data_IF_388768603748
#
_entry.id   IF_388768603748
#
_cell.length_a   1.000
_cell.length_b   1.000
_cell.length_c   1.000
_cell.angle_alpha   90.00
_cell.angle_beta   90.00
_cell.angle_gamma   90.00
#
_symmetry.space_group_name_H-M   'P 1'
#
loop_
_entity.id
_entity.type
_entity.pdbx_description
1 polymer ?
#
# COMPACT_ATOMS: atom_id res chain seq x y z
N UNK A 1 -27.39 -3.95 35.65
CA UNK A 1 -26.13 -3.05 35.52
C UNK A 1 -25.08 -4.41 35.46
N UNK A 2 -24.35 -3.83 34.16
CA UNK A 2 -23.94 -5.16 34.00
C UNK A 2 -21.86 -5.00 34.55
N UNK A 3 -21.59 -6.22 35.00
CA UNK A 3 -20.56 -6.40 35.59
C UNK A 3 -19.30 -5.59 34.92
N UNK A 4 -18.84 -4.94 35.20
CA UNK A 4 -17.45 -3.89 34.89
C UNK A 4 -15.85 -4.50 35.62
N UNK A 5 -14.98 -4.65 35.19
CA UNK A 5 -14.20 -4.96 35.53
C UNK A 5 -13.10 -4.03 34.95
N UNK A 6 -12.41 -3.69 36.34
CA UNK A 6 -10.85 -2.80 35.95
C UNK A 6 -9.72 -3.31 36.21
N UNK A 7 -8.85 -3.12 34.66
CA UNK A 7 -8.05 -4.45 34.37
C UNK A 7 -6.54 -3.09 34.82
N UNK A 8 -5.42 -3.58 35.48
CA UNK A 8 -4.04 -2.70 34.85
C UNK A 8 -3.20 -3.68 34.80
N UNK A 9 -2.13 -3.62 33.97
CA UNK A 9 -1.44 -4.56 33.71
C UNK A 9 0.50 -3.31 33.36
N UNK A 10 1.38 -4.65 33.99
CA UNK A 10 2.63 -3.57 34.00
C UNK A 10 3.64 -4.01 32.57
N UNK A 11 4.23 -3.71 32.10
CA UNK A 11 4.98 -4.03 30.56
C UNK A 11 6.36 -3.79 30.99
N UNK A 12 7.13 -4.95 30.41
CA UNK A 12 8.29 -4.64 31.04
C UNK A 12 9.07 -5.04 29.79
N UNK A 13 9.68 -3.81 28.62
CA UNK A 13 10.51 -4.63 27.85
C UNK A 13 11.91 -4.87 27.96
N UNK A 14 12.51 -5.71 27.46
CA UNK A 14 14.11 -6.15 27.72
C UNK A 14 14.95 -5.16 26.70
N UNK A 15 15.84 -4.09 27.56
CA UNK A 15 16.67 -3.24 26.83
C UNK A 15 17.91 -4.69 25.89
N UNK A 16 17.84 -3.82 24.75
CA UNK A 16 18.86 -4.47 23.94
C UNK A 16 20.07 -4.06 23.89
N UNK A 17 21.14 -4.60 24.26
CA UNK A 17 22.54 -4.07 24.47
C UNK A 17 22.81 -3.28 23.18
N UNK A 18 23.78 -2.34 23.18
CA UNK A 18 24.20 -1.50 22.05
C UNK A 18 25.24 -2.01 21.47
N UNK A 19 26.02 -3.20 21.78
CA UNK A 19 27.06 -4.05 21.50
C UNK A 19 26.33 -4.77 20.41
N UNK A 20 24.99 -5.42 20.39
CA UNK A 20 24.07 -6.29 20.04
C UNK A 20 23.50 -5.85 18.48
N UNK A 21 23.21 -4.08 19.18
CA UNK A 21 22.90 -3.62 17.62
C UNK A 21 23.88 -3.19 16.66
N UNK A 22 25.16 -3.12 17.08
CA UNK A 22 26.19 -2.42 16.48
C UNK A 22 26.32 -4.15 15.48
N UNK A 23 26.56 -5.37 16.34
CA UNK A 23 26.51 -6.50 15.57
C UNK A 23 26.14 -6.54 14.39
N UNK A 24 24.31 -6.50 14.77
CA UNK A 24 23.34 -6.76 13.36
C UNK A 24 23.62 -5.38 12.63
N UNK A 25 24.08 -4.16 12.78
CA UNK A 25 24.23 -2.87 12.00
C UNK A 25 25.59 -3.82 10.49
N UNK A 26 26.51 -4.31 11.67
CA UNK A 26 27.43 -4.98 10.83
C UNK A 26 27.28 -6.16 9.72
N UNK A 27 26.49 -6.98 10.27
CA UNK A 27 25.94 -8.07 9.45
C UNK A 27 25.02 -7.73 8.80
N UNK A 28 24.30 -6.53 8.95
CA UNK A 28 22.90 -6.14 7.28
C UNK A 28 24.36 -5.53 6.41
N UNK A 29 25.50 -4.76 6.71
CA UNK A 29 26.16 -4.16 6.01
C UNK A 29 26.88 -5.29 5.12
N UNK A 30 27.19 -6.42 5.50
CA UNK A 30 28.25 -7.14 5.25
C UNK A 30 27.09 -7.85 4.03
N UNK A 31 25.73 -7.94 4.20
CA UNK A 31 24.77 -8.46 3.11
C UNK A 31 24.15 -7.97 2.17
N UNK A 32 25.01 -6.32 2.63
CA UNK A 32 24.80 -5.47 1.34
C UNK A 32 25.59 -5.76 0.61
N UNK A 33 27.21 -5.78 0.83
CA UNK A 33 28.18 -5.97 0.31
C UNK A 33 27.99 -7.00 -0.80
N UNK A 34 27.79 -8.12 0.08
CA UNK A 34 27.79 -9.44 -0.84
C UNK A 34 26.72 -9.45 -1.75
N UNK A 35 25.67 -8.40 -1.72
CA UNK A 35 24.65 -8.75 -3.11
C UNK A 35 25.52 -7.12 -3.86
N UNK A 36 26.36 -6.48 -3.25
CA UNK A 36 26.95 -5.52 -4.19
C UNK A 36 27.87 -5.98 -5.21
N UNK A 37 28.36 -7.30 -4.75
CA UNK A 37 29.81 -7.68 -5.28
C UNK A 37 29.66 -9.11 -5.81
N UNK A 38 27.74 -9.05 -6.10
CA UNK A 38 27.02 -10.33 -6.88
C UNK A 38 27.27 -11.45 -6.31
N UNK A 39 27.42 -11.83 -4.79
CA UNK A 39 28.06 -13.67 -4.50
C UNK A 39 26.55 -13.96 -4.27
N UNK A 40 25.54 -13.11 -3.97
CA UNK A 40 24.41 -13.92 -3.65
C UNK A 40 23.12 -12.49 -4.06
N UNK A 41 22.12 -13.44 -4.61
CA UNK A 41 21.20 -12.44 -5.18
C UNK A 41 20.13 -11.64 -4.18
N UNK A 42 19.39 -10.78 -4.39
CA UNK A 42 18.84 -10.08 -2.86
C UNK A 42 17.43 -10.70 -2.62
N UNK A 43 17.03 -11.58 -3.47
CA UNK A 43 15.89 -12.72 -3.48
C UNK A 43 16.57 -14.06 -2.37
N UNK A 44 17.54 -14.35 -2.71
CA UNK A 44 18.58 -15.49 -1.74
C UNK A 44 19.07 -15.01 -0.73
N UNK A 45 19.50 -13.59 -0.81
CA UNK A 45 19.47 -13.00 1.02
C UNK A 45 18.41 -12.90 1.82
N UNK A 46 16.83 -12.33 1.27
CA UNK A 46 16.00 -11.95 2.07
C UNK A 46 15.72 -13.67 2.36
N UNK A 47 15.32 -15.03 1.29
CA UNK A 47 15.31 -16.11 2.25
C UNK A 47 16.23 -16.56 3.20
N UNK A 48 17.41 -16.33 2.98
CA UNK A 48 18.48 -16.45 4.06
C UNK A 48 18.93 -16.06 5.34
N UNK A 49 18.40 -14.50 4.98
CA UNK A 49 18.44 -13.49 6.49
C UNK A 49 17.78 -13.09 7.28
N UNK A 50 16.53 -12.63 6.29
CA UNK A 50 15.31 -11.85 6.69
C UNK A 50 14.88 -12.54 7.50
N UNK A 51 14.35 -11.60 9.06
CA UNK A 51 13.15 -12.25 9.77
C UNK A 51 11.78 -11.81 9.37
N UNK A 52 11.61 -10.68 8.48
CA UNK A 52 10.26 -10.42 8.53
C UNK A 52 9.29 -11.33 8.00
N UNK A 53 8.37 -11.68 8.33
CA UNK A 53 7.40 -12.64 8.11
C UNK A 53 6.33 -12.53 6.87
N UNK A 54 6.50 -10.90 6.66
CA UNK A 54 5.10 -10.35 5.88
C UNK A 54 6.27 -10.91 4.73
N UNK A 55 7.27 -10.16 4.57
CA UNK A 55 7.76 -10.09 2.96
C UNK A 55 8.97 -11.34 2.36
N UNK A 56 9.61 -12.36 3.93
CA UNK A 56 10.38 -12.84 3.19
C UNK A 56 9.81 -13.78 2.37
N UNK A 57 8.62 -14.51 2.62
CA UNK A 57 8.00 -15.69 1.74
C UNK A 57 7.59 -14.91 0.56
N UNK A 58 7.89 -13.82 0.25
CA UNK A 58 7.47 -12.99 -1.14
C UNK A 58 8.74 -12.24 -1.70
N UNK A 59 9.79 -12.55 -1.69
CA UNK A 59 11.46 -12.03 -1.70
C UNK A 59 11.65 -10.93 -1.88
N UNK A 60 11.06 -10.56 -0.31
CA UNK A 60 11.19 -9.20 0.50
C UNK A 60 10.34 -8.27 -0.28
N UNK A 61 9.23 -8.69 -1.26
CA UNK A 61 8.81 -7.47 -1.78
C UNK A 61 7.31 -6.79 -1.21
N UNK A 62 7.41 -5.30 -1.50
CA UNK A 62 6.71 -4.54 -0.58
C UNK A 62 5.31 -4.73 -1.50
N UNK A 63 4.25 -4.92 -0.66
CA UNK A 63 2.73 -4.35 -0.77
C UNK A 63 2.52 -3.18 -0.82
N UNK A 64 1.81 -2.57 -1.52
CA UNK A 64 0.89 -1.10 -1.04
C UNK A 64 -0.20 -1.77 -0.39
N UNK A 65 -0.57 -1.49 0.43
CA UNK A 65 -1.95 -2.03 1.09
C UNK A 65 -3.64 -1.49 0.58
N UNK A 66 -3.30 -0.56 0.01
CA UNK A 66 -4.23 0.13 -0.40
C UNK A 66 -4.66 0.18 -1.87
N UNK A 67 -3.74 0.03 -2.48
CA UNK A 67 -4.11 -0.66 -3.98
C UNK A 67 -3.78 -2.18 -4.29
N UNK A 68 -2.86 -2.88 -3.12
CA UNK A 68 -2.58 -4.24 -3.36
C UNK A 68 -1.24 -4.45 -4.53
N UNK A 69 -0.82 -3.55 -5.24
CA UNK A 69 0.42 -3.91 -6.21
C UNK A 69 1.40 -3.32 -5.53
N UNK A 70 2.56 -4.39 -6.29
CA UNK A 70 4.38 -3.81 -6.18
C UNK A 70 5.15 -2.49 -6.04
N UNK A 71 3.99 -2.04 -7.04
CA UNK A 71 4.72 -0.21 -7.18
C UNK A 71 4.24 0.98 -6.79
N UNK A 72 4.58 1.21 -6.21
CA UNK A 72 3.97 2.70 -5.37
C UNK A 72 4.45 3.97 -5.92
N UNK A 73 3.33 4.81 -6.23
CA UNK A 73 3.33 6.47 -6.89
C UNK A 73 4.33 7.00 -5.84
N UNK A 74 4.78 7.41 -5.99
CA UNK A 74 5.79 8.34 -5.09
C UNK A 74 5.08 9.69 -4.25
N UNK A 75 4.20 10.09 -5.24
CA UNK A 75 2.82 11.02 -4.08
C UNK A 75 2.03 11.04 -3.50
N UNK A 76 1.90 9.45 -3.25
CA UNK A 76 1.02 8.76 -1.96
C UNK A 76 2.08 7.57 -1.13
N UNK A 77 2.69 7.46 -1.58
CA UNK A 77 4.16 6.54 -0.58
C UNK A 77 3.94 7.35 0.78
N UNK A 78 4.50 6.59 1.75
CA UNK A 78 4.90 7.08 3.46
C UNK A 78 5.55 7.94 2.63
N UNK A 79 5.86 9.31 3.85
CA UNK A 79 6.86 10.03 3.89
C UNK A 79 8.34 9.36 4.26
N UNK A 80 8.36 8.90 5.25
CA UNK A 80 9.18 8.13 5.64
C UNK A 80 10.12 7.31 4.44
N UNK A 81 9.04 6.27 3.88
CA UNK A 81 9.37 5.24 2.98
C UNK A 81 10.04 6.16 1.59
N UNK A 82 9.40 7.55 1.29
CA UNK A 82 9.45 8.12 0.12
C UNK A 82 11.28 8.89 0.65
N UNK A 83 11.37 9.26 1.35
CA UNK A 83 12.49 9.94 1.65
C UNK A 83 14.02 9.29 1.72
N UNK A 84 13.89 7.47 1.85
CA UNK A 84 14.77 6.90 2.38
C UNK A 84 15.25 6.10 0.41
N UNK A 85 14.12 6.24 -0.54
CA UNK A 85 14.06 5.54 -1.31
C UNK A 85 14.18 6.70 -3.01
N UNK A 86 13.39 7.58 -2.47
CA UNK A 86 13.70 9.00 -3.60
C UNK A 86 14.97 9.25 -4.96
N UNK A 87 16.02 8.78 -4.34
CA UNK A 87 16.78 9.03 -4.65
C UNK A 87 17.89 7.97 -5.68
N UNK A 88 17.51 6.60 -5.15
CA UNK A 88 17.64 5.17 -5.58
C UNK A 88 17.64 5.20 -6.92
N UNK A 89 18.52 4.64 -7.56
CA UNK A 89 18.49 4.15 -8.61
C UNK A 89 18.18 3.27 -8.36
N UNK A 90 17.49 2.27 -9.95
CA UNK A 90 16.77 0.82 -10.36
C UNK A 90 18.26 0.22 -9.65
N UNK A 91 18.13 -0.80 -9.19
CA UNK A 91 19.18 -1.99 -8.98
C UNK A 91 20.12 -1.18 -7.55
N UNK A 92 19.84 0.01 -7.04
CA UNK A 92 20.34 0.68 -6.06
C UNK A 92 19.58 -0.13 -4.31
N UNK A 93 20.49 0.33 -3.25
CA UNK A 93 20.63 -0.16 -2.10
C UNK A 93 20.93 0.68 -0.92
N UNK A 94 19.60 1.21 -0.39
CA UNK A 94 19.99 2.46 1.18
C UNK A 94 20.64 1.85 1.83
N UNK A 95 21.82 2.26 2.74
CA UNK A 95 22.90 1.94 3.97
C UNK A 95 21.63 1.41 4.56
N UNK A 96 22.40 0.32 5.59
CA UNK A 96 21.16 -0.18 6.64
C UNK A 96 20.57 1.20 7.77
N UNK A 97 19.30 1.09 8.17
CA UNK A 97 19.18 2.00 9.27
C UNK A 97 18.20 1.64 10.30
N UNK A 98 19.01 1.81 11.29
CA UNK A 98 17.93 1.60 12.53
C UNK A 98 16.06 1.72 12.45
N UNK A 99 15.18 1.07 12.49
CA UNK A 99 13.87 1.17 12.72
C UNK A 99 13.65 0.49 14.15
N UNK A 100 12.31 0.89 14.68
CA UNK A 100 11.31 0.44 15.74
C UNK A 100 9.97 0.01 15.30
N UNK A 101 9.44 -1.28 15.78
CA UNK A 101 8.21 -1.39 15.44
C UNK A 101 7.19 -0.72 16.54
N UNK A 102 5.67 -0.62 16.32
CA UNK A 102 4.95 0.26 17.51
C UNK A 102 4.95 -0.82 18.82
N UNK A 103 5.13 -1.84 18.77
CA UNK A 103 5.36 -3.15 19.70
C UNK A 103 7.00 -2.71 20.61
N UNK A 104 8.02 -2.12 20.23
CA UNK A 104 9.06 -1.58 20.97
C UNK A 104 10.39 -2.71 20.27
N UNK A 105 10.18 -3.34 18.97
CA UNK A 105 11.05 -4.66 18.96
C UNK A 105 12.08 -3.27 17.81
N UNK A 106 13.06 -3.42 18.39
CA UNK A 106 14.40 -2.98 17.57
C UNK A 106 15.06 -3.69 16.20
N UNK A 107 15.16 -3.15 14.93
CA UNK A 107 15.60 -3.74 13.74
C UNK A 107 16.30 -2.91 13.13
N UNK A 108 17.04 -3.24 12.52
CA UNK A 108 17.95 -2.92 11.14
C UNK A 108 17.51 -3.52 9.86
N UNK A 109 16.88 -2.03 8.89
CA UNK A 109 16.57 -2.69 7.32
C UNK A 109 17.65 -1.77 6.71
N UNK A 110 16.62 -2.39 5.53
CA UNK A 110 17.56 -1.73 4.26
C UNK A 110 16.82 -2.07 2.97
N UNK A 111 16.09 -0.94 2.05
CA UNK A 111 15.72 -1.15 0.76
C UNK A 111 16.23 -1.12 -0.26
N UNK A 112 15.82 -2.22 -1.03
CA UNK A 112 16.71 -2.58 -2.63
C UNK A 112 15.49 -1.99 -3.45
N UNK A 113 15.72 -1.14 -4.34
CA UNK A 113 15.05 -0.48 -6.06
C UNK A 113 15.08 -1.55 -7.11
N UNK A 114 13.97 -2.34 -7.10
CA UNK A 114 13.57 -3.08 -7.79
C UNK A 114 13.46 -2.82 -9.46
N UNK A 115 12.60 -1.71 -9.24
CA UNK A 115 12.22 -0.78 -10.50
C UNK A 115 11.52 0.36 -9.95
N UNK A 116 12.29 0.89 -10.99
CA UNK A 116 12.31 3.03 -10.81
C UNK A 116 11.35 3.29 -12.57
N UNK A 117 10.41 3.78 -12.42
CA UNK A 117 9.04 4.10 -13.76
C UNK A 117 9.32 5.59 -13.54
N UNK A 118 10.28 6.86 -14.37
CA UNK A 118 10.49 7.81 -14.09
C UNK A 118 8.82 8.49 -14.96
N UNK A 119 8.66 9.86 -14.60
CA UNK A 119 7.58 10.53 -15.09
C UNK A 119 7.45 10.41 -16.52
N UNK A 120 6.70 10.15 -17.20
CA UNK A 120 6.23 9.75 -18.65
C UNK A 120 4.74 10.13 -19.26
N UNK A 121 4.19 10.25 -20.55
CA UNK A 121 3.36 10.34 -20.82
C UNK A 121 2.33 8.82 -21.07
N UNK A 122 1.62 8.49 -20.75
CA UNK A 122 0.95 7.37 -20.95
C UNK A 122 0.83 6.81 -22.19
N UNK A 123 0.98 5.42 -22.45
CA UNK A 123 1.66 4.66 -23.24
C UNK A 123 1.06 3.67 -23.07
N UNK A 124 0.27 2.93 -24.34
CA UNK A 124 -0.69 1.76 -24.18
C UNK A 124 0.50 -0.03 -24.01
N UNK A 125 2.06 0.49 -24.04
CA UNK A 125 2.64 -0.54 -23.87
C UNK A 125 3.32 -0.86 -22.83
N UNK A 126 3.91 0.20 -21.92
CA UNK A 126 4.28 0.37 -20.60
C UNK A 126 3.16 0.55 -19.64
N UNK A 127 1.51 1.36 -19.60
CA UNK A 127 0.97 1.29 -19.04
C UNK A 127 -1.15 0.74 -19.69
N UNK A 128 -0.92 -0.79 -20.15
CA UNK A 128 -1.68 -1.45 -20.32
C UNK A 128 -2.63 -1.52 -19.26
N UNK A 129 -2.03 -2.44 -18.36
CA UNK A 129 -2.86 -2.87 -17.44
C UNK A 129 -3.54 -1.62 -16.26
N UNK A 130 -3.18 -0.28 -16.39
CA UNK A 130 -3.30 0.69 -15.60
C UNK A 130 -4.51 1.34 -16.24
N UNK A 131 -4.51 1.39 -17.76
CA UNK A 131 -5.34 1.84 -18.80
C UNK A 131 -6.34 1.10 -19.18
N UNK A 132 -6.39 -0.12 -18.52
CA UNK A 132 -7.26 -1.15 -18.91
C UNK A 132 -8.09 -1.14 -17.71
N UNK A 133 -7.88 -1.34 -16.52
CA UNK A 133 -8.16 -0.64 -15.16
C UNK A 133 -9.44 0.54 -14.98
N UNK A 134 -9.11 1.58 -15.98
CA UNK A 134 -9.46 3.04 -15.49
C UNK A 134 -10.48 3.05 -16.73
N UNK A 135 -10.60 2.00 -18.01
CA UNK A 135 -11.72 1.89 -19.11
C UNK A 135 -12.55 1.18 -18.36
N UNK A 136 -12.11 0.05 -17.58
CA UNK A 136 -12.55 -0.86 -17.09
C UNK A 136 -13.71 0.19 -15.86
N UNK A 137 -13.21 0.56 -14.81
CA UNK A 137 -13.92 1.49 -14.20
C UNK A 137 -14.93 2.08 -14.79
N UNK A 138 -14.50 2.65 -15.39
CA UNK A 138 -15.55 3.93 -16.54
C UNK A 138 -16.89 2.89 -16.87
N UNK A 139 -16.28 1.70 -17.65
CA UNK A 139 -17.07 1.13 -18.20
C UNK A 139 -18.24 0.79 -17.74
N UNK A 140 -17.90 0.09 -16.35
CA UNK A 140 -18.63 -0.53 -14.57
C UNK A 140 -19.64 0.68 -14.71
N UNK A 141 -19.19 2.20 -14.27
CA UNK A 141 -19.82 3.21 -13.59
C UNK A 141 -21.00 3.94 -14.85
N UNK A 142 -20.55 3.67 -16.22
CA UNK A 142 -21.45 4.22 -17.36
C UNK A 142 -23.10 2.70 -17.25
N UNK A 143 -22.38 1.29 -17.13
CA UNK A 143 -23.33 0.35 -16.82
C UNK A 143 -24.18 0.25 -16.07
N UNK A 144 -23.98 0.85 -14.82
CA UNK A 144 -24.48 0.91 -13.68
C UNK A 144 -24.87 2.48 -13.68
N UNK A 145 -24.90 3.43 -14.13
CA UNK A 145 -25.83 4.54 -14.02
C UNK A 145 -27.02 4.29 -15.51
N UNK A 146 -26.60 3.90 -16.43
CA UNK A 146 -27.80 3.34 -16.81
C UNK A 146 -28.54 2.27 -16.84
N UNK A 147 -28.37 1.15 -16.29
CA UNK A 147 -28.95 0.25 -15.66
C UNK A 147 -29.95 1.04 -14.55
N UNK A 148 -29.40 1.81 -13.57
CA UNK A 148 -30.12 2.52 -12.95
C UNK A 148 -31.02 3.29 -12.88
N UNK A 149 -31.15 3.95 -14.49
CA UNK A 149 -31.93 5.10 -14.63
C UNK A 149 -33.18 4.13 -15.35
N UNK A 150 -32.65 2.97 -15.98
CA UNK A 150 -33.67 1.71 -16.59
C UNK A 150 -34.57 1.43 -15.37
N UNK A 151 -33.65 1.08 -14.15
CA UNK A 151 -34.52 0.59 -12.90
C UNK A 151 -35.61 1.52 -12.48
N UNK A 152 -34.90 3.09 -11.99
CA UNK A 152 -35.77 4.44 -11.73
C UNK A 152 -36.70 4.19 -12.70
N UNK A 153 -36.79 4.07 -13.49
CA UNK A 153 -38.14 4.45 -14.45
C UNK A 153 -39.14 3.25 -14.58
N UNK A 154 -38.91 1.87 -14.20
CA UNK A 154 -39.65 0.75 -14.42
C UNK A 154 -40.11 1.01 -12.79
N UNK A 155 -39.55 1.05 -11.86
CA UNK A 155 -40.08 0.63 -10.62
C UNK A 155 -40.69 2.09 -9.76
N UNK A 156 -41.94 1.39 -9.45
CA UNK A 156 -43.10 2.79 -8.68
C UNK A 156 -42.19 3.64 -7.61
N UNK A 157 -41.93 4.76 -7.52
CA UNK A 157 -40.94 5.81 -6.31
C UNK A 157 -41.91 6.91 -5.92
N UNK A 158 -42.40 6.63 -5.01
CA UNK A 158 -43.42 8.22 -4.38
C UNK A 158 -41.98 8.66 -3.38
N UNK A 159 -41.79 10.07 -3.89
CA UNK A 159 -41.42 11.11 -3.10
C UNK A 159 -42.14 11.81 -1.96
N UNK A 160 -41.80 11.53 -0.89
CA UNK A 160 -42.13 12.44 -0.04
C UNK A 160 -42.70 13.85 -0.68
N UNK A 161 -43.46 14.89 0.01
CA UNK A 161 -43.19 15.85 -0.55
C UNK A 161 -42.31 16.98 0.09
N UNK A 162 -42.02 16.87 2.10
CA UNK A 162 -41.02 17.34 2.09
C UNK A 162 -39.45 17.32 2.03
N UNK A 163 -39.68 16.45 0.69
CA UNK A 163 -38.39 16.03 -0.03
C UNK A 163 -38.27 16.86 -1.39
N UNK A 164 -39.07 17.18 -1.85
CA UNK A 164 -40.07 17.38 -3.09
C UNK A 164 -39.10 18.10 -4.17
N UNK A 165 -38.52 19.37 -3.23
CA UNK A 165 -37.32 20.19 -3.43
C UNK A 165 -35.82 19.84 -3.35
N UNK A 166 -35.91 18.89 -2.73
CA UNK A 166 -34.24 18.49 -2.55
C UNK A 166 -33.85 18.19 -4.22
N UNK A 167 -32.22 17.99 -4.11
CA UNK A 167 -31.58 18.09 -5.36
C UNK A 167 -30.93 16.40 -4.82
N UNK A 168 -31.43 15.64 -6.44
CA UNK A 168 -30.54 14.20 -6.11
C UNK A 168 -29.98 13.78 -7.01
N UNK A 169 -28.75 13.26 -6.99
CA UNK A 169 -27.59 12.96 -7.81
C UNK A 169 -27.82 12.24 -8.95
N UNK A 170 -29.17 11.64 -8.67
CA UNK A 170 -29.86 10.88 -9.92
C UNK A 170 -31.44 11.45 -9.72
N UNK A 171 -31.75 11.65 -11.14
CA UNK A 171 -33.06 12.18 -11.04
C UNK A 171 -34.13 10.71 -10.82
N UNK A 172 -34.82 10.79 -9.26
CA UNK A 172 -36.02 9.99 -9.26
C UNK A 172 -37.32 10.58 -9.28
N UNK A 173 -37.53 11.90 -10.18
CA UNK A 173 -38.74 12.51 -10.36
C UNK A 173 -38.34 11.53 -11.33
N UNK A 174 -39.99 11.06 -11.72
CA UNK A 174 -40.53 10.93 -12.79
C UNK A 174 -41.38 11.96 -13.42
N UNK A 175 -41.09 12.65 -14.56
CA UNK A 175 -42.13 13.42 -15.05
C UNK A 175 -42.62 12.61 -15.97
N UNK A 176 -43.61 12.49 -15.67
CA UNK A 176 -45.23 12.26 -15.99
C UNK A 176 -45.56 13.08 -17.09
N UNK A 177 -45.11 12.21 -17.95
CA UNK A 177 -45.66 12.78 -19.01
C UNK A 177 -47.08 12.53 -19.52
N UNK A 178 -47.97 13.60 -19.68
CA UNK A 178 -49.37 13.85 -19.60
C UNK A 178 -49.79 13.24 -21.21
#
# INVERSE_FOLDING_TARGET
KGNTRSVSHILMQPEIPEEKLKETEKKVADIIKEIEEGTITFEEAVKKYSQDKDTKNNAGLLINGQTGESKFDLTRMDPALYARVSDLTQGGMTPPFYDETRGGEKMYKFFYMRERTDTHTADLVKDYEKIQNLALRKKKEESIAKWSKEKIFETYIKLNNKHGKCTFERNWKKEISK
#
